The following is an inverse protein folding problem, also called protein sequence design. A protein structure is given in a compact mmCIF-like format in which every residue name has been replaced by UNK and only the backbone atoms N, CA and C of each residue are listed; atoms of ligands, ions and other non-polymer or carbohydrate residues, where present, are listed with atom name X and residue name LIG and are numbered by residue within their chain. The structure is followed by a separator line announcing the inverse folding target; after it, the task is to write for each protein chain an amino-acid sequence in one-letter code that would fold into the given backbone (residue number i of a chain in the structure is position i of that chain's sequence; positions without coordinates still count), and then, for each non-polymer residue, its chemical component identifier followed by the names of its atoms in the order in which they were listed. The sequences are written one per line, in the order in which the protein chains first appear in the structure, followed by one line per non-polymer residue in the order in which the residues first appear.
data_IF_440588473455
#
_entry.id   IF_440588473455
#
_cell.length_a   1.000
_cell.length_b   1.000
_cell.length_c   1.000
_cell.angle_alpha   90.00
_cell.angle_beta   90.00
_cell.angle_gamma   90.00
#
_symmetry.space_group_name_H-M   'P 1'
#
loop_
_entity.id
_entity.type
_entity.pdbx_description
1 polymer ?
#
# COMPACT_ATOMS: atom_id res chain seq x y z
N UNK A 1 -0.49 -7.86 5.65
CA UNK A 1 -1.29 -7.21 4.95
C UNK A 1 -0.61 -5.80 4.18
N UNK A 2 -1.66 -5.30 3.23
CA UNK A 2 -0.60 -4.05 2.33
C UNK A 2 -0.99 -3.16 3.39
N UNK A 3 -0.41 -1.97 3.10
CA UNK A 3 -1.05 -0.99 3.79
C UNK A 3 -1.42 0.29 2.89
N UNK A 4 -1.27 -0.04 1.78
CA UNK A 4 -1.82 0.79 0.45
C UNK A 4 -3.42 0.60 0.36
N UNK A 5 -3.66 -0.41 0.30
CA UNK A 5 -4.76 -0.86 -0.23
C UNK A 5 -5.94 -1.98 1.03
N UNK A 6 -5.09 -2.14 1.86
CA UNK A 6 -5.74 -2.67 3.19
C UNK A 6 -6.09 -4.27 2.92
N UNK A 7 -5.77 -5.12 1.98
CA UNK A 7 -6.13 -6.03 1.55
C UNK A 7 -5.26 -6.86 2.62
N UNK A 8 -5.59 -7.81 3.09
CA UNK A 8 -4.79 -9.09 3.32
C UNK A 8 -4.57 -9.84 2.69
N UNK A 9 -2.98 -10.83 2.48
CA UNK A 9 -3.00 -11.72 1.49
C UNK A 9 -2.41 -12.59 2.49
N UNK A 10 -2.59 -14.27 2.29
CA UNK A 10 -1.98 -14.99 2.54
C UNK A 10 -0.07 -15.01 2.12
N UNK A 11 1.04 -15.88 2.92
CA UNK A 11 2.07 -15.79 2.83
C UNK A 11 2.42 -14.08 1.94
N UNK A 12 3.70 -14.45 0.95
CA UNK A 12 4.31 -13.53 0.57
C UNK A 12 3.72 -12.39 -0.52
N UNK A 13 2.56 -12.29 -0.50
CA UNK A 13 1.29 -11.61 -1.23
C UNK A 13 1.55 -10.15 -1.20
N UNK A 14 2.12 -9.91 0.01
CA UNK A 14 2.82 -8.76 0.51
C UNK A 14 3.86 -8.64 0.82
N UNK A 15 4.83 -7.72 0.56
CA UNK A 15 6.23 -7.27 0.33
C UNK A 15 6.41 -5.53 0.89
N UNK A 16 7.95 -5.42 1.61
CA UNK A 16 8.43 -4.61 1.88
C UNK A 16 8.96 -3.60 1.00
N UNK A 17 8.17 -2.97 0.50
CA UNK A 17 8.92 -1.95 -0.69
C UNK A 17 9.29 -0.61 0.24
N UNK A 18 10.61 -0.27 -0.42
CA UNK A 18 11.65 0.59 -0.06
C UNK A 18 11.85 1.11 -1.22
N UNK A 19 11.72 2.53 -1.09
CA UNK A 19 12.08 3.98 -1.76
C UNK A 19 13.40 4.52 -1.41
N UNK A 20 14.39 5.34 -2.00
CA UNK A 20 14.93 6.30 -1.85
C UNK A 20 14.71 7.48 -1.45
N UNK A 21 14.80 8.21 -0.62
CA UNK A 21 14.08 9.75 -0.17
C UNK A 21 14.90 10.58 -1.67
N UNK A 22 13.99 11.49 -1.77
CA UNK A 22 14.54 12.51 -2.85
C UNK A 22 15.56 13.73 -1.61
N UNK A 23 16.16 14.15 -2.42
CA UNK A 23 17.14 15.33 -1.57
C UNK A 23 18.60 14.51 -0.71
N UNK A 24 19.44 15.40 0.48
CA UNK A 24 19.98 15.01 1.01
C UNK A 24 19.28 15.12 2.38
N UNK A 25 19.20 14.05 3.05
CA UNK A 25 18.65 13.02 3.83
C UNK A 25 19.73 14.01 5.23
N UNK A 26 19.47 14.54 6.54
CA UNK A 26 19.96 14.85 7.38
C UNK A 26 20.69 13.22 8.01
N UNK A 27 21.22 13.83 8.94
CA UNK A 27 22.08 12.55 9.69
C UNK A 27 21.32 11.86 10.63
N UNK A 28 19.57 12.81 11.47
CA UNK A 28 18.95 12.02 11.83
C UNK A 28 17.64 11.42 11.33
N UNK A 29 17.82 11.36 10.04
CA UNK A 29 16.74 11.07 8.34
C UNK A 29 17.33 9.80 8.02
N UNK A 30 15.94 8.72 7.93
CA UNK A 30 16.33 7.56 7.21
C UNK A 30 16.31 7.90 5.99
N UNK A 31 17.30 7.59 4.76
CA UNK A 31 17.47 7.54 3.20
C UNK A 31 17.03 7.68 2.86
N UNK A 32 15.95 6.27 3.11
CA UNK A 32 14.60 5.56 2.89
C UNK A 32 13.34 5.52 2.92
N UNK A 33 12.38 5.53 2.68
CA UNK A 33 11.06 5.56 3.05
C UNK A 33 10.45 3.97 2.45
N UNK A 34 9.65 2.88 4.12
CA UNK A 34 9.46 1.72 3.51
C UNK A 34 8.16 1.84 3.84
N UNK A 35 7.45 0.87 3.20
CA UNK A 35 5.62 0.78 3.15
C UNK A 35 5.66 -0.77 2.76
N UNK A 36 4.49 -1.22 3.09
CA UNK A 36 4.62 -2.55 2.99
C UNK A 36 3.34 -2.19 1.67
N UNK A 37 3.31 -3.49 0.38
CA UNK A 37 2.65 -3.14 -0.45
C UNK A 37 2.33 -4.27 -0.97
N UNK A 38 0.90 -4.75 -1.77
CA UNK A 38 0.47 -6.22 -2.58
C UNK A 38 2.05 -6.42 -3.41
N UNK A 39 2.63 -7.57 -3.43
CA UNK A 39 3.64 -7.92 -4.21
C UNK A 39 3.86 -7.91 -5.60
N UNK A 40 2.41 -7.64 -6.15
CA UNK A 40 2.11 -8.12 -7.74
C UNK A 40 1.49 -6.19 -8.05
N UNK A 41 1.45 -5.73 -7.27
CA UNK A 41 1.32 -4.30 -7.20
C UNK A 41 -0.45 -4.06 -7.27
N UNK A 42 -1.44 -5.01 -7.25
CA UNK A 42 -2.77 -4.57 -8.26
C UNK A 42 -3.44 -4.08 -7.35
N UNK A 43 -2.92 -3.42 -6.28
CA UNK A 43 -3.84 -2.29 -5.09
C UNK A 43 -5.03 -1.86 -5.76
N UNK A 44 -4.96 -1.08 -7.22
CA UNK A 44 -6.22 -0.92 -7.68
C UNK A 44 -7.25 -1.94 -7.94
N UNK A 45 -6.66 -3.02 -8.35
CA UNK A 45 -7.53 -4.18 -8.85
C UNK A 45 -8.55 -5.14 -7.59
N UNK A 46 -7.66 -5.12 -6.12
CA UNK A 46 -8.25 -5.63 -5.21
C UNK A 46 -9.04 -4.55 -4.81
N UNK A 47 -9.26 -2.84 -4.21
CA UNK A 47 -10.25 -2.21 -3.70
C UNK A 47 -11.03 -1.91 -4.74
N UNK A 48 -10.97 -2.39 -6.11
CA UNK A 48 -12.45 -2.47 -6.74
C UNK A 48 -13.07 -3.78 -6.81
N UNK A 49 -12.53 -4.71 -6.51
CA UNK A 49 -12.85 -5.92 -6.23
C UNK A 49 -12.97 -7.17 -7.54
N UNK A 50 -12.45 -6.11 -8.61
CA UNK A 50 -11.91 -6.90 -9.70
C UNK A 50 -10.76 -7.91 -9.82
N UNK A 51 -10.00 -7.96 -8.60
CA UNK A 51 -9.08 -9.43 -8.70
C UNK A 51 -9.55 -10.16 -6.97
N UNK A 52 -8.99 -10.80 -6.84
CA UNK A 52 -9.27 -12.55 -5.84
C UNK A 52 -8.32 -12.10 -4.99
N UNK A 53 -8.21 -12.16 -4.30
CA UNK A 53 -7.02 -12.81 -3.03
C UNK A 53 -7.20 -14.15 -3.11
N UNK A 54 -5.80 -14.79 -2.92
CA UNK A 54 -5.55 -16.34 -2.99
C UNK A 54 -6.66 -17.13 -1.53
N UNK A 55 -6.44 -18.07 -1.27
CA UNK A 55 -6.91 -19.03 -0.43
C UNK A 55 -6.48 -18.55 0.82
N UNK A 56 -7.34 -17.90 1.78
CA UNK A 56 -6.81 -17.20 3.38
C UNK A 56 -6.21 -15.97 3.21
N UNK A 57 -6.59 -15.42 1.72
CA UNK A 57 -6.38 -14.10 2.46
C UNK A 57 -7.50 -13.36 1.97
N UNK A 58 -7.93 -11.75 2.86
CA UNK A 58 -9.50 -11.26 2.98
C UNK A 58 -9.44 -10.11 2.75
N UNK A 59 -10.16 -9.31 2.20
CA UNK A 59 -10.30 -7.90 2.03
C UNK A 59 -11.20 -7.64 3.77
N UNK A 60 -10.84 -6.62 4.48
CA UNK A 60 -11.30 -6.12 5.58
C UNK A 60 -13.23 -6.18 4.79
N UNK A 61 -13.72 -6.23 6.30
CA UNK A 61 -15.05 -6.03 5.96
C UNK A 61 -15.13 -4.24 6.17
N UNK A 62 -15.76 -3.68 5.41
CA UNK A 62 -15.91 -2.16 5.38
C UNK A 62 -16.97 -1.47 4.82
N UNK A 63 -17.58 -0.78 5.70
CA UNK A 63 -19.13 0.37 5.35
C UNK A 63 -18.72 0.92 4.24
N UNK A 64 -17.32 1.30 3.93
CA UNK A 64 -16.96 2.14 2.85
C UNK A 64 -17.64 1.64 1.54
N UNK A 65 -18.44 2.43 0.27
CA UNK A 65 -18.18 2.43 -1.07
C UNK A 65 -17.07 2.38 -1.81
N UNK A 66 -16.73 1.44 -2.89
CA UNK A 66 -15.59 0.96 -3.77
C UNK A 66 -14.95 2.46 -4.42
N UNK A 67 -15.77 3.95 -4.49
CA UNK A 67 -15.09 5.25 -4.79
C UNK A 67 -14.09 5.38 -3.18
N UNK A 68 -15.08 5.62 -2.19
CA UNK A 68 -14.55 6.19 -0.48
C UNK A 68 -12.96 4.89 -0.86
N UNK A 69 -13.43 3.41 -0.83
CA UNK A 69 -12.15 2.75 -0.95
C UNK A 69 -10.86 3.08 -1.40
N UNK A 70 -10.81 3.54 -3.04
CA UNK A 70 -10.18 4.38 -3.86
C UNK A 70 -9.49 5.36 -2.82
N UNK A 71 -10.40 5.81 -3.38
CA UNK A 71 -10.20 7.55 -2.70
C UNK A 71 -8.97 7.22 -1.27
N UNK A 72 -9.42 6.43 0.08
CA UNK A 72 -8.57 6.17 0.84
C UNK A 72 -7.07 5.45 0.01
N UNK A 73 -7.23 4.58 -0.29
CA UNK A 73 -6.29 3.72 -1.26
C UNK A 73 -4.99 5.15 -1.84
N UNK A 74 -5.62 5.95 -2.98
CA UNK A 74 -4.64 7.08 -3.17
C UNK A 74 -4.37 8.03 -2.28
N UNK A 75 -4.58 8.16 -1.41
CA UNK A 75 -4.19 8.76 -0.14
C UNK A 75 -3.06 8.13 0.97
N UNK A 76 -3.33 6.64 0.93
CA UNK A 76 -2.41 6.10 1.90
C UNK A 76 -1.00 5.58 0.93
N UNK A 77 -1.50 5.84 -0.72
CA UNK A 77 0.01 6.12 -2.13
C UNK A 77 0.72 7.33 -1.65
N UNK A 78 -0.37 8.63 -1.54
CA UNK A 78 -0.04 9.65 -1.67
C UNK A 78 0.90 10.01 -0.60
N UNK A 79 0.58 9.70 0.97
CA UNK A 79 1.51 9.28 2.16
C UNK A 79 2.71 9.48 1.56
N UNK A 80 2.84 7.52 1.08
CA UNK A 80 3.97 6.97 1.25
C UNK A 80 5.08 8.03 0.15
N UNK A 81 4.65 8.64 -0.71
CA UNK A 81 4.86 9.30 -1.82
C UNK A 81 5.23 10.52 -1.15
N UNK A 82 4.52 11.34 -0.72
CA UNK A 82 5.59 12.63 0.33
C UNK A 82 6.03 12.18 1.49
N UNK A 83 6.33 11.05 1.73
CA UNK A 83 7.79 10.51 2.92
C UNK A 83 8.63 10.35 1.65
N UNK A 84 8.79 9.72 0.20
CA UNK A 84 9.82 9.86 -0.75
C UNK A 84 10.12 10.70 -1.61
N UNK A 85 9.18 12.04 -1.59
CA UNK A 85 9.32 12.74 -2.34
C UNK A 85 9.96 14.12 -1.50
N UNK A 86 10.05 14.11 0.10
CA UNK A 86 10.43 15.13 0.97
C UNK A 86 11.58 14.56 1.72
#
# INVERSE_FOLDING_TARGET
MCSICLTAHPASGVALMTARRAGRASAEEYASAGEYFCSDLACPLYVRGRRRVAAGGARMAESLGTEQRVARMRANLAGFLGRVVR
#
